data_IF_497333392378
#
_entry.id   IF_497333392378
#
_cell.length_a   1.000
_cell.length_b   1.000
_cell.length_c   1.000
_cell.angle_alpha   90.00
_cell.angle_beta   90.00
_cell.angle_gamma   90.00
#
_symmetry.space_group_name_H-M   'P 1'
#
loop_
_entity.id
_entity.type
_entity.pdbx_description
1 polymer ?
#
# COMPACT_ATOMS: atom_id res chain seq x y z
N UNK A 1 38.06 30.74 20.98
CA UNK A 1 38.08 29.59 20.89
C UNK A 1 37.56 28.55 19.54
N UNK A 2 38.30 27.65 19.06
CA UNK A 2 38.79 27.27 17.83
C UNK A 2 37.11 26.28 17.50
N UNK A 3 36.16 26.34 16.93
CA UNK A 3 34.78 25.29 16.92
C UNK A 3 35.80 24.62 15.69
N UNK A 4 35.44 23.67 15.25
CA UNK A 4 36.30 22.67 14.63
C UNK A 4 36.21 22.37 13.11
N UNK A 5 37.15 22.72 12.45
CA UNK A 5 36.85 21.99 10.76
C UNK A 5 36.85 20.71 10.51
N UNK A 6 35.61 20.43 10.25
CA UNK A 6 35.25 19.03 9.91
C UNK A 6 36.19 18.73 8.39
N UNK A 7 37.24 18.37 8.43
CA UNK A 7 37.51 17.75 7.13
C UNK A 7 36.87 16.34 7.04
N UNK A 8 36.14 16.02 5.93
CA UNK A 8 35.79 15.07 5.33
C UNK A 8 35.81 14.45 4.18
N UNK A 9 36.84 13.57 3.51
CA UNK A 9 37.13 12.66 2.75
C UNK A 9 36.43 11.48 2.69
N UNK A 10 35.82 11.31 1.82
CA UNK A 10 35.35 9.92 1.40
C UNK A 10 35.15 9.29 -0.29
N UNK A 11 36.26 8.82 -0.65
CA UNK A 11 36.36 8.79 -2.42
C UNK A 11 36.11 7.15 -2.88
N UNK A 12 34.73 7.04 -3.06
CA UNK A 12 34.53 5.59 -3.90
C UNK A 12 35.07 5.84 -4.89
N UNK A 13 35.72 4.90 -6.08
CA UNK A 13 35.53 5.06 -7.08
C UNK A 13 34.68 4.66 -7.63
N UNK A 14 33.91 5.52 -8.85
CA UNK A 14 32.63 5.43 -9.79
C UNK A 14 32.76 5.21 -10.86
N UNK A 15 32.41 4.11 -11.88
CA UNK A 15 32.66 3.58 -12.82
C UNK A 15 33.24 4.18 -14.13
N UNK A 16 33.32 3.62 -15.38
CA UNK A 16 34.15 4.09 -16.10
C UNK A 16 33.78 5.21 -16.79
N UNK A 17 34.78 6.56 -17.10
CA UNK A 17 34.38 7.81 -17.58
C UNK A 17 34.31 8.96 -16.98
N UNK A 18 33.82 8.81 -15.81
CA UNK A 18 33.49 9.97 -14.69
C UNK A 18 34.73 9.96 -13.50
N UNK A 19 35.10 11.33 -13.28
CA UNK A 19 36.09 11.53 -12.01
C UNK A 19 35.07 12.43 -11.39
N UNK A 20 34.93 11.62 -9.93
CA UNK A 20 34.72 13.08 -9.25
C UNK A 20 35.51 13.49 -7.98
N UNK A 21 35.72 14.65 -8.33
CA UNK A 21 36.74 15.61 -7.32
C UNK A 21 35.61 16.64 -6.50
N UNK A 22 35.95 16.97 -4.61
CA UNK A 22 35.31 17.93 -4.46
C UNK A 22 36.40 19.28 -4.42
N UNK A 23 35.22 20.31 -4.89
CA UNK A 23 35.75 21.64 -4.43
C UNK A 23 35.49 22.51 -3.12
N UNK A 24 35.91 23.49 -2.76
CA UNK A 24 35.10 24.00 -1.81
C UNK A 24 34.85 25.20 -2.05
N UNK A 25 33.88 25.97 -1.96
CA UNK A 25 33.16 26.64 -2.73
C UNK A 25 32.30 27.53 -1.14
N UNK A 26 32.70 28.75 -0.17
CA UNK A 26 31.99 28.76 0.88
C UNK A 26 31.89 30.66 0.69
N UNK A 27 30.16 31.02 0.27
CA UNK A 27 30.12 32.05 0.39
C UNK A 27 29.61 33.17 1.78
N UNK A 28 28.80 32.14 2.74
CA UNK A 28 28.60 32.45 3.70
C UNK A 28 26.91 32.96 3.87
N UNK A 29 26.61 32.89 2.68
CA UNK A 29 25.02 33.45 2.88
C UNK A 29 24.47 32.75 1.76
N UNK A 30 23.73 32.05 1.46
CA UNK A 30 22.56 31.99 0.11
C UNK A 30 21.99 32.69 -0.06
N UNK A 31 21.91 33.77 -1.39
CA UNK A 31 21.21 34.31 -1.80
C UNK A 31 19.19 34.15 -2.28
N UNK A 32 19.63 32.39 -2.72
CA UNK A 32 18.32 32.03 -3.39
C UNK A 32 18.13 30.75 -2.14
N UNK A 33 16.59 29.96 -2.38
CA UNK A 33 16.54 28.98 -1.66
C UNK A 33 17.40 27.96 -2.10
N UNK A 34 18.28 27.54 -3.36
CA UNK A 34 18.54 26.59 -4.19
C UNK A 34 19.88 27.03 -5.32
N UNK A 35 20.40 26.99 -5.60
CA UNK A 35 22.00 27.49 -6.70
C UNK A 35 23.07 26.18 -7.05
N UNK A 36 22.86 26.28 -7.92
CA UNK A 36 23.52 24.85 -8.87
C UNK A 36 24.39 25.52 -9.62
N UNK A 37 26.10 25.63 -8.86
CA UNK A 37 27.10 25.78 -9.81
C UNK A 37 27.53 24.74 -10.65
N UNK A 38 27.58 25.01 -12.01
CA UNK A 38 28.21 24.58 -13.13
C UNK A 38 29.56 24.89 -13.76
N UNK A 39 30.59 24.41 -13.78
CA UNK A 39 32.18 24.88 -14.43
C UNK A 39 32.51 23.64 -15.15
N UNK A 40 33.52 24.39 -15.66
CA UNK A 40 34.61 23.45 -16.37
C UNK A 40 36.04 23.34 -15.77
N UNK A 41 36.46 22.92 -15.49
CA UNK A 41 37.99 22.56 -14.88
C UNK A 41 38.41 21.87 -15.31
N UNK A 42 39.76 21.72 -15.94
CA UNK A 42 40.73 20.86 -16.50
C UNK A 42 40.36 19.94 -17.54
N UNK A 43 39.57 20.54 -18.32
CA UNK A 43 38.11 19.68 -19.18
C UNK A 43 37.19 18.50 -18.46
N UNK A 44 37.00 18.47 -16.64
CA UNK A 44 36.00 17.72 -16.28
C UNK A 44 34.67 19.12 -15.88
N UNK A 45 33.70 18.19 -15.82
CA UNK A 45 32.53 18.94 -15.31
C UNK A 45 32.88 19.46 -13.70
N UNK A 46 32.76 20.41 -13.68
CA UNK A 46 32.53 20.67 -12.02
C UNK A 46 31.25 21.58 -11.59
N UNK A 47 30.67 20.61 -10.71
CA UNK A 47 29.77 20.96 -10.35
C UNK A 47 29.65 21.45 -8.28
N UNK A 48 28.49 22.09 -7.93
CA UNK A 48 28.57 22.66 -6.67
C UNK A 48 27.36 22.82 -5.95
N UNK A 49 26.52 22.63 -5.10
CA UNK A 49 25.50 23.29 -4.61
C UNK A 49 25.19 24.48 -3.52
N UNK A 50 24.56 25.93 -3.64
CA UNK A 50 24.75 26.76 -2.43
C UNK A 50 22.78 26.56 -2.13
N UNK A 51 22.64 25.98 -1.13
CA UNK A 51 21.57 26.08 -0.48
C UNK A 51 20.78 26.72 1.13
N UNK A 52 19.87 27.39 1.24
CA UNK A 52 19.57 27.77 2.40
C UNK A 52 19.53 26.99 3.44
N UNK A 53 20.64 26.27 4.31
CA UNK A 53 20.02 25.44 5.52
C UNK A 53 19.05 25.51 6.40
N UNK A 54 18.31 26.76 6.64
CA UNK A 54 16.65 26.51 7.17
C UNK A 54 15.84 26.10 6.11
N UNK A 55 16.32 25.50 5.15
CA UNK A 55 14.89 24.85 3.95
C UNK A 55 15.94 23.62 3.62
N UNK A 56 16.49 23.15 3.67
CA UNK A 56 17.11 22.07 3.01
C UNK A 56 18.43 21.34 3.98
N UNK A 57 18.43 20.25 4.41
CA UNK A 57 19.23 18.96 5.35
C UNK A 57 20.51 19.01 4.34
N UNK A 58 21.69 19.16 4.87
CA UNK A 58 22.63 18.05 4.06
C UNK A 58 22.36 16.84 2.96
N UNK A 59 22.13 15.87 3.72
CA UNK A 59 21.44 15.30 3.41
C UNK A 59 20.15 14.96 2.11
N UNK A 60 20.03 16.28 1.81
CA UNK A 60 19.03 15.87 1.27
C UNK A 60 19.58 16.77 -0.22
N UNK A 61 20.80 17.30 -0.10
CA UNK A 61 21.66 18.25 -0.54
C UNK A 61 22.56 16.60 -1.23
N UNK A 62 22.94 16.15 -0.64
CA UNK A 62 23.50 14.69 -0.96
C UNK A 62 22.68 13.74 -1.90
N UNK A 63 21.62 13.74 -1.56
CA UNK A 63 20.73 13.24 -2.67
C UNK A 63 20.35 13.65 -4.21
N UNK A 64 20.16 14.80 -4.19
CA UNK A 64 19.86 15.63 -5.05
C UNK A 64 21.27 15.72 -6.04
N UNK A 65 22.67 15.54 -5.55
CA UNK A 65 23.89 14.96 -6.09
C UNK A 65 23.71 14.19 -6.70
N UNK A 66 23.29 13.21 -6.30
CA UNK A 66 23.39 11.49 -6.31
C UNK A 66 22.25 11.47 -8.08
N UNK A 67 21.36 12.30 -7.82
CA UNK A 67 19.92 12.50 -8.92
C UNK A 67 20.35 13.04 -9.88
N UNK A 68 21.46 14.49 -9.69
CA UNK A 68 22.03 14.87 -10.91
C UNK A 68 23.09 14.19 -11.34
N UNK A 69 23.74 13.12 -10.91
CA UNK A 69 24.91 12.46 -11.55
C UNK A 69 24.01 11.29 -12.24
N UNK A 70 23.15 10.69 -11.77
CA UNK A 70 22.27 9.43 -12.35
C UNK A 70 21.62 10.53 -14.08
N UNK A 71 20.89 11.31 -13.71
CA UNK A 71 20.35 12.08 -14.66
C UNK A 71 21.13 12.32 -16.00
N UNK A 72 22.74 12.36 -15.35
CA UNK A 72 23.59 12.92 -16.44
C UNK A 72 24.32 11.88 -17.06
N UNK A 73 24.30 10.88 -16.68
CA UNK A 73 24.77 9.58 -16.66
C UNK A 73 23.49 8.85 -17.92
N UNK A 74 22.28 8.99 -17.56
CA UNK A 74 21.97 8.79 -18.43
C UNK A 74 21.26 9.38 -19.55
N UNK A 75 21.31 10.66 -19.64
CA UNK A 75 21.36 11.36 -20.88
C UNK A 75 22.49 11.40 -21.90
N UNK A 76 23.85 11.02 -21.40
CA UNK A 76 25.74 11.03 -21.90
C UNK A 76 25.01 9.74 -22.50
N UNK A 77 24.00 8.70 -21.98
CA UNK A 77 24.56 6.95 -22.61
C UNK A 77 23.21 6.87 -23.69
N UNK A 78 22.11 7.35 -23.23
CA UNK A 78 21.18 7.02 -23.73
C UNK A 78 20.21 8.79 -24.45
N UNK A 79 21.09 9.41 -25.66
CA UNK A 79 20.68 10.92 -25.75
C UNK A 79 18.91 10.54 -26.26
N UNK A 80 19.04 10.14 -26.94
CA UNK A 80 17.41 9.40 -27.72
C UNK A 80 15.81 9.20 -26.96
N UNK A 81 16.47 8.82 -25.52
CA UNK A 81 15.20 8.73 -24.24
C UNK A 81 14.30 10.08 -24.23
N UNK A 82 13.15 9.76 -24.31
CA UNK A 82 12.29 10.70 -24.09
C UNK A 82 12.70 11.04 -22.33
N UNK A 83 12.45 12.30 -22.00
CA UNK A 83 12.83 13.02 -20.60
C UNK A 83 11.49 12.26 -19.56
N UNK A 84 10.19 11.77 -20.28
CA UNK A 84 9.39 11.67 -19.30
C UNK A 84 9.66 9.53 -18.87
N UNK A 85 10.52 9.56 -19.35
CA UNK A 85 10.98 7.65 -19.08
C UNK A 85 12.39 7.45 -18.32
N UNK A 86 13.08 9.08 -17.89
CA UNK A 86 14.25 9.03 -17.62
C UNK A 86 14.20 8.93 -15.93
N UNK A 87 14.65 7.75 -15.35
CA UNK A 87 14.29 7.39 -13.90
C UNK A 87 15.65 8.30 -12.74
N UNK A 88 15.29 9.17 -11.89
CA UNK A 88 16.28 10.11 -10.93
C UNK A 88 16.19 9.33 -9.43
N UNK A 89 15.02 7.89 -9.62
CA UNK A 89 15.56 7.54 -7.90
C UNK A 89 16.99 6.07 -8.49
N UNK A 90 17.93 6.62 -7.25
CA UNK A 90 18.97 5.51 -7.29
C UNK A 90 18.18 3.98 -6.94
N UNK A 91 19.63 2.80 -6.80
CA UNK A 91 19.33 1.50 -6.20
C UNK A 91 18.85 1.71 -5.44
N UNK A 92 18.93 2.41 -3.99
CA UNK A 92 18.57 2.23 -2.70
C UNK A 92 17.56 3.00 -2.45
N UNK A 93 16.96 3.76 -2.86
CA UNK A 93 15.57 4.36 -3.13
C UNK A 93 14.60 3.33 -3.48
N UNK A 94 14.60 2.85 -4.66
CA UNK A 94 14.06 2.08 -5.71
C UNK A 94 14.13 0.69 -4.60
N UNK A 95 15.20 -0.08 -4.14
CA UNK A 95 14.96 -0.90 -2.88
C UNK A 95 14.19 -0.55 -1.84
N UNK A 96 13.99 0.99 -1.56
CA UNK A 96 13.27 1.25 -0.18
C UNK A 96 11.57 0.98 -0.63
N UNK A 97 11.28 1.05 -2.21
CA UNK A 97 9.98 1.03 -2.52
C UNK A 97 9.47 -0.95 -3.08
N UNK A 98 10.74 -1.42 -3.51
CA UNK A 98 10.36 -2.87 -3.52
C UNK A 98 10.48 -3.34 -2.21
N UNK A 99 11.10 -3.14 -1.22
CA UNK A 99 11.60 -3.54 0.24
C UNK A 99 10.65 -3.32 1.39
N UNK A 100 9.33 -2.22 0.75
CA UNK A 100 7.99 -2.39 1.22
C UNK A 100 6.91 -3.38 1.10
N UNK A 101 7.04 -4.54 1.54
CA UNK A 101 6.33 -5.43 1.52
C UNK A 101 5.20 -4.82 2.40
N UNK A 102 4.22 -4.13 2.34
CA UNK A 102 2.99 -5.09 2.51
C UNK A 102 2.56 -6.70 2.12
N UNK A 103 3.60 -6.80 3.02
CA UNK A 103 3.40 -8.68 3.46
C UNK A 103 1.94 -9.32 3.82
N UNK A 104 0.96 -8.92 2.95
CA UNK A 104 0.19 -10.17 3.12
C UNK A 104 0.69 -10.77 2.73
N UNK A 105 0.97 -11.55 4.12
CA UNK A 105 1.26 -13.27 4.02
C UNK A 105 -0.33 -13.49 3.03
N UNK A 106 0.04 -14.26 1.85
CA UNK A 106 -1.03 -15.12 1.33
C UNK A 106 -1.64 -15.86 2.41
N UNK A 107 -1.94 -15.46 3.38
CA UNK A 107 -3.32 -15.98 3.68
C UNK A 107 -4.69 -16.94 2.93
N UNK A 108 -4.19 -16.53 1.55
CA UNK A 108 -5.24 -16.75 0.21
C UNK A 108 -5.27 -17.92 0.17
N UNK A 109 -3.98 -19.12 0.63
CA UNK A 109 -4.26 -20.08 0.24
C UNK A 109 -4.94 -21.28 1.16
N UNK A 110 -5.47 -20.54 2.26
CA UNK A 110 -6.16 -21.28 3.49
C UNK A 110 -7.33 -20.47 3.63
N UNK A 111 -8.17 -19.85 2.52
CA UNK A 111 -8.91 -19.12 3.05
C UNK A 111 -10.42 -20.15 2.86
N UNK A 112 -11.10 -20.70 3.95
CA UNK A 112 -11.75 -21.46 4.04
C UNK A 112 -13.26 -20.46 4.39
N UNK A 113 -14.41 -20.34 3.76
CA UNK A 113 -15.72 -19.29 3.70
C UNK A 113 -15.97 -19.33 4.95
N UNK A 114 -16.08 -18.19 5.09
CA UNK A 114 -16.45 -17.81 6.90
C UNK A 114 -17.90 -18.64 7.25
N UNK A 115 -18.52 -19.11 6.31
CA UNK A 115 -19.55 -20.18 6.53
C UNK A 115 -19.21 -21.17 7.24
N UNK A 116 -17.80 -21.75 6.72
CA UNK A 116 -17.41 -22.81 6.89
C UNK A 116 -16.63 -22.90 8.14
N UNK A 117 -16.14 -22.16 8.57
CA UNK A 117 -15.36 -21.35 9.64
C UNK A 117 -16.43 -21.49 11.08
N UNK A 118 -17.60 -21.28 10.63
CA UNK A 118 -18.96 -21.41 11.45
C UNK A 118 -19.30 -22.65 11.96
N UNK A 119 -19.52 -23.40 10.98
CA UNK A 119 -19.65 -24.91 10.41
C UNK A 119 -18.49 -25.12 11.46
N UNK A 120 -17.26 -25.25 11.46
CA UNK A 120 -16.41 -25.77 12.42
C UNK A 120 -16.34 -25.43 13.94
N UNK A 121 -16.97 -24.23 14.14
CA UNK A 121 -17.23 -24.10 15.44
C UNK A 121 -18.39 -24.08 16.03
N UNK A 122 -19.73 -24.22 15.27
CA UNK A 122 -20.66 -25.31 15.23
C UNK A 122 -20.33 -26.36 15.88
N UNK A 123 -19.58 -27.27 15.00
CA UNK A 123 -19.20 -28.62 15.62
C UNK A 123 -18.50 -28.63 16.84
N UNK A 124 -17.12 -28.13 17.14
CA UNK A 124 -16.38 -28.22 18.32
C UNK A 124 -16.64 -27.39 19.52
N UNK A 125 -17.60 -26.59 19.32
CA UNK A 125 -18.20 -25.57 20.50
C UNK A 125 -19.46 -25.16 20.35
N UNK A 126 -20.43 -25.95 20.45
CA UNK A 126 -21.77 -25.65 20.23
C UNK A 126 -22.56 -24.74 20.87
N UNK A 127 -21.84 -25.15 22.16
CA UNK A 127 -22.70 -24.40 22.92
C UNK A 127 -22.49 -22.70 23.13
N UNK A 128 -21.29 -22.10 22.68
CA UNK A 128 -20.81 -21.23 23.01
C UNK A 128 -21.49 -20.28 22.19
N UNK A 129 -21.99 -19.06 22.81
CA UNK A 129 -22.46 -17.95 22.29
C UNK A 129 -22.11 -17.58 21.29
N UNK A 130 -22.45 -17.26 19.87
CA UNK A 130 -21.88 -16.92 18.58
C UNK A 130 -22.38 -15.43 18.28
N UNK A 131 -23.96 -15.32 19.13
CA UNK A 131 -24.23 -13.98 18.41
C UNK A 131 -24.93 -13.08 19.88
N UNK A 132 -25.04 -12.14 20.05
CA UNK A 132 -26.21 -11.33 21.11
C UNK A 132 -26.48 -10.30 20.56
N UNK A 133 -27.75 -9.98 20.06
CA UNK A 133 -28.11 -8.99 19.70
C UNK A 133 -29.45 -8.28 20.75
N UNK A 134 -29.69 -7.17 21.22
CA UNK A 134 -30.17 -6.62 22.34
C UNK A 134 -30.08 -8.09 23.70
N UNK A 135 -31.28 -8.31 24.32
CA UNK A 135 -31.09 -9.21 25.34
C UNK A 135 -31.22 -10.86 24.55
N UNK A 136 -31.32 -11.42 23.57
CA UNK A 136 -31.15 -12.33 23.04
C UNK A 136 -30.09 -12.47 22.37
N UNK A 137 -29.49 -14.06 22.74
CA UNK A 137 -28.43 -14.57 22.42
C UNK A 137 -28.55 -16.07 22.00
N UNK A 138 -27.76 -16.56 20.81
CA UNK A 138 -28.00 -17.88 20.50
C UNK A 138 -26.51 -18.46 20.46
N UNK A 139 -26.54 -19.55 20.38
CA UNK A 139 -25.65 -20.37 20.12
C UNK A 139 -24.56 -20.82 18.87
N UNK A 140 -23.35 -21.26 18.60
CA UNK A 140 -23.22 -21.52 17.34
C UNK A 140 -24.01 -22.86 16.58
N UNK A 141 -23.93 -23.81 17.67
CA UNK A 141 -25.21 -24.93 17.13
C UNK A 141 -26.47 -24.36 16.40
N UNK A 142 -26.92 -23.27 17.17
CA UNK A 142 -28.32 -22.66 16.88
C UNK A 142 -27.87 -21.59 15.50
N UNK A 143 -27.07 -20.97 15.56
CA UNK A 143 -27.00 -20.08 14.07
C UNK A 143 -26.74 -21.10 13.18
N UNK A 144 -25.92 -21.57 12.98
CA UNK A 144 -25.50 -22.71 11.95
C UNK A 144 -26.43 -23.45 11.45
N UNK A 145 -27.53 -23.69 12.51
CA UNK A 145 -29.32 -24.79 11.88
C UNK A 145 -29.94 -24.05 11.62
N UNK A 146 -29.85 -22.40 11.89
CA UNK A 146 -30.97 -21.74 11.42
C UNK A 146 -30.36 -21.46 10.18
N UNK A 147 -28.96 -21.15 9.45
CA UNK A 147 -28.73 -20.27 8.69
C UNK A 147 -29.10 -21.77 7.26
N UNK A 148 -28.69 -22.96 7.76
CA UNK A 148 -28.89 -24.19 7.24
C UNK A 148 -30.20 -24.39 6.65
N UNK A 149 -31.32 -23.96 7.52
CA UNK A 149 -32.30 -24.08 6.66
C UNK A 149 -32.82 -23.00 5.56
N UNK A 150 -32.00 -21.95 5.88
CA UNK A 150 -32.19 -20.81 4.92
C UNK A 150 -31.21 -21.00 3.80
N UNK A 151 -30.52 -21.86 3.74
CA UNK A 151 -29.59 -22.77 2.54
C UNK A 151 -30.29 -23.99 1.74
N UNK A 152 -31.08 -24.51 2.84
CA UNK A 152 -32.02 -25.74 2.27
C UNK A 152 -33.35 -25.09 1.45
N UNK A 153 -33.55 -23.94 1.76
CA UNK A 153 -35.09 -23.01 1.18
C UNK A 153 -34.57 -22.82 -0.11
N UNK A 154 -33.46 -21.81 0.17
CA UNK A 154 -32.67 -21.38 -1.58
C UNK A 154 -32.23 -22.19 -2.15
N UNK A 155 -32.05 -23.55 -1.87
CA UNK A 155 -31.46 -24.57 -2.84
C UNK A 155 -32.60 -24.87 -4.34
N UNK A 156 -34.20 -25.32 -3.49
CA UNK A 156 -34.75 -25.32 -3.99
C UNK A 156 -35.54 -23.63 -5.34
N UNK A 157 -34.72 -22.63 -5.19
CA UNK A 157 -34.95 -21.50 -5.70
C UNK A 157 -34.16 -21.00 -6.79
N UNK A 158 -32.91 -21.22 -6.32
CA UNK A 158 -31.80 -20.50 -7.48
C UNK A 158 -31.90 -21.29 -8.51
N UNK A 159 -31.55 -20.58 -9.39
CA UNK A 159 -31.35 -21.15 -10.87
C UNK A 159 -29.99 -21.28 -11.97
N UNK A 160 -29.35 -20.60 -11.32
CA UNK A 160 -27.79 -20.27 -11.98
C UNK A 160 -26.50 -20.57 -10.13
N UNK A 161 -25.67 -21.03 -10.85
CA UNK A 161 -24.73 -21.25 -9.91
C UNK A 161 -23.91 -19.21 -9.73
N UNK A 162 -23.61 -19.83 -7.98
CA UNK A 162 -23.06 -18.26 -7.98
C UNK A 162 -24.02 -16.61 -7.99
N UNK A 163 -25.63 -17.66 -7.87
CA UNK A 163 -26.74 -16.36 -7.74
C UNK A 163 -26.50 -15.04 -6.75
N UNK A 164 -26.58 -13.98 -7.05
CA UNK A 164 -26.56 -12.99 -6.40
C UNK A 164 -28.06 -12.85 -5.93
N UNK A 165 -28.54 -12.84 -4.08
CA UNK A 165 -29.88 -13.45 -3.23
C UNK A 165 -29.81 -11.72 -2.82
N UNK A 166 -30.51 -10.94 -3.48
CA UNK A 166 -31.04 -9.43 -2.10
C UNK A 166 -30.87 -10.19 -1.13
N UNK A 167 -30.91 -9.26 0.36
CA UNK A 167 -31.18 -9.75 1.35
C UNK A 167 -31.77 -8.27 1.47
N UNK A 168 -32.83 -8.25 2.25
CA UNK A 168 -33.79 -6.82 2.64
C UNK A 168 -34.01 -7.35 3.90
N UNK A 169 -33.15 -6.58 5.10
CA UNK A 169 -33.66 -7.11 6.56
C UNK A 169 -32.91 -5.92 6.74
N UNK A 170 -33.91 -5.75 8.23
CA UNK A 170 -33.04 -4.83 9.35
C UNK A 170 -31.89 -5.46 10.09
N UNK A 171 -31.58 -4.60 10.63
CA UNK A 171 -30.36 -5.48 12.00
C UNK A 171 -30.80 -6.28 12.56
N UNK A 172 -30.30 -7.80 12.68
CA UNK A 172 -31.62 -8.35 13.84
C UNK A 172 -30.22 -9.68 13.38
N UNK A 173 -30.44 -10.51 14.15
CA UNK A 173 -29.99 -12.21 14.44
C UNK A 173 -30.32 -12.43 12.77
N UNK A 174 -31.78 -12.50 12.32
CA UNK A 174 -32.19 -13.33 11.07
C UNK A 174 -31.01 -12.61 9.65
N UNK A 175 -31.00 -10.94 10.37
CA UNK A 175 -30.26 -10.66 8.88
C UNK A 175 -28.61 -11.73 8.92
N UNK A 176 -28.21 -11.41 10.10
CA UNK A 176 -27.06 -12.35 9.63
C UNK A 176 -27.28 -14.42 9.46
N UNK A 177 -28.30 -14.93 10.16
CA UNK A 177 -28.67 -16.17 9.78
C UNK A 177 -28.92 -15.68 8.25
N UNK A 178 -29.77 -14.77 7.42
CA UNK A 178 -29.87 -14.73 6.28
C UNK A 178 -28.19 -14.76 5.11
N UNK A 179 -27.81 -13.98 5.59
CA UNK A 179 -26.24 -13.75 5.28
C UNK A 179 -25.34 -15.30 4.91
N UNK A 180 -25.39 -15.89 6.37
CA UNK A 180 -24.45 -17.11 6.20
C UNK A 180 -25.33 -18.41 5.32
N UNK A 181 -26.83 -18.34 5.66
CA UNK A 181 -27.66 -19.20 4.96
C UNK A 181 -27.50 -18.93 3.06
N UNK A 182 -27.36 -17.89 2.62
CA UNK A 182 -27.00 -17.21 1.39
C UNK A 182 -25.68 -17.82 1.08
N UNK A 183 -24.54 -17.66 1.80
CA UNK A 183 -23.30 -17.96 1.23
C UNK A 183 -23.29 -19.60 1.28
N UNK A 184 -23.70 -20.43 2.23
CA UNK A 184 -24.04 -21.79 2.52
C UNK A 184 -24.73 -22.71 1.31
N UNK A 185 -26.05 -21.71 0.40
CA UNK A 185 -26.65 -22.21 -0.96
C UNK A 185 -25.81 -21.90 -1.88
N UNK A 186 -24.02 -21.47 -1.42
CA UNK A 186 -23.34 -20.78 -2.66
C UNK A 186 -23.55 -20.17 -3.90
N UNK A 187 -24.13 -18.44 -2.56
CA UNK A 187 -24.71 -17.25 -3.55
C UNK A 187 -23.96 -16.40 -2.80
N UNK A 188 -23.89 -15.34 -3.48
CA UNK A 188 -23.35 -14.55 -3.03
C UNK A 188 -24.75 -13.34 -2.66
N UNK A 189 -24.81 -12.33 -0.88
CA UNK A 189 -25.59 -11.85 -1.22
C UNK A 189 -25.58 -10.45 -1.12
N UNK A 190 -26.72 -9.67 -1.52
CA UNK A 190 -26.51 -7.99 -1.62
C UNK A 190 -27.42 -7.44 -0.33
N UNK A 191 -26.76 -6.79 0.32
CA UNK A 191 -27.81 -6.63 1.44
C UNK A 191 -28.55 -4.89 0.68
N UNK A 192 -29.69 -4.89 1.14
CA UNK A 192 -30.49 -3.51 0.57
C UNK A 192 -31.18 -2.88 2.26
N UNK A 193 -30.80 -1.98 2.16
CA UNK A 193 -32.04 -0.79 3.40
C UNK A 193 -33.11 -1.17 3.05
N UNK A 194 -34.01 -1.77 3.83
CA UNK A 194 -35.60 -1.54 3.56
C UNK A 194 -35.97 0.13 4.28
N UNK A 195 -35.35 0.56 4.69
CA UNK A 195 -35.65 2.18 5.02
C UNK A 195 -35.19 3.19 3.54
N UNK A 196 -34.52 2.20 2.36
CA UNK A 196 -34.41 3.39 1.26
C UNK A 196 -35.53 3.50 0.40
N UNK A 197 -36.09 4.77 0.02
CA UNK A 197 -37.60 5.01 -0.85
C UNK A 197 -37.34 3.91 -1.90
N UNK A 198 -38.45 3.72 -2.00
CA UNK A 198 -39.03 2.99 -3.38
C UNK A 198 -38.01 2.83 -4.88
N UNK A 199 -38.38 4.39 -4.98
CA UNK A 199 -37.38 4.57 -6.01
C UNK A 199 -36.08 4.27 -6.40
N UNK A 200 -35.23 3.44 -5.05
CA UNK A 200 -34.02 3.57 -5.13
C UNK A 200 -33.82 2.12 -5.55
N UNK A 201 -35.37 0.95 -5.28
CA UNK A 201 -34.91 -0.46 -4.82
C UNK A 201 -36.16 -0.90 -6.62
N UNK A 202 -35.85 -0.56 -7.44
CA UNK A 202 -36.76 -0.73 -8.60
C UNK A 202 -36.01 -1.28 -9.39
#
# INVERSE_FOLDING_TARGET
>A
MRGGEKLWVNTPSFGPGLELSHSFFNPGVSKFDLTLFVGNEDGLLSTGFEYATDLFEESTIIQLQEHLRLLLETITTTPDQKIADITMLTASEKAIFLDNPQKVENHIASFVGIHKAIEHVAKTQPDKTALTFEDVSISYETLNREAEKVAVALLGKIKKNNETIVLCSERSIDMIVGMLGILKAGCAYLPIDPNYPSDRLD
#
